data_IF_379846006098
#
_entry.id   IF_379846006098
#
_cell.length_a   1.000
_cell.length_b   1.000
_cell.length_c   1.000
_cell.angle_alpha   90.00
_cell.angle_beta   90.00
_cell.angle_gamma   90.00
#
_symmetry.space_group_name_H-M   'P 1'
#
loop_
_entity.id
_entity.type
_entity.pdbx_description
1 polymer ?
#
# COMPACT_ATOMS: atom_id res chain seq x y z
N UNK A 1 -4.59 16.03 10.47
CA UNK A 1 -4.48 14.98 9.29
C UNK A 1 -3.49 13.94 9.65
N UNK A 2 -4.05 12.36 9.31
CA UNK A 2 -3.18 11.17 9.55
C UNK A 2 -2.11 10.89 7.83
N UNK A 3 -1.35 10.73 8.42
CA UNK A 3 -0.31 9.94 7.02
C UNK A 3 -0.09 8.62 7.57
N UNK A 4 -0.63 8.06 6.49
CA UNK A 4 -0.44 6.49 6.53
C UNK A 4 0.51 5.63 5.86
N UNK A 5 1.47 5.15 6.10
CA UNK A 5 2.71 4.81 5.41
C UNK A 5 2.61 3.07 5.97
N UNK A 6 2.88 2.41 4.87
CA UNK A 6 2.72 1.00 4.44
C UNK A 6 3.84 0.47 3.76
N UNK A 7 4.84 -0.38 4.14
CA UNK A 7 5.64 -0.70 3.78
C UNK A 7 5.55 -2.44 3.31
N UNK A 8 5.93 -2.99 2.19
CA UNK A 8 5.52 -4.25 2.30
C UNK A 8 6.55 -5.33 2.20
N UNK A 9 6.79 -6.29 2.63
CA UNK A 9 8.05 -7.28 1.80
C UNK A 9 7.22 -8.12 1.13
N UNK A 10 7.86 -8.67 -0.29
CA UNK A 10 7.44 -9.91 -0.46
C UNK A 10 7.84 -11.03 0.03
N UNK A 11 6.85 -12.13 -0.38
CA UNK A 11 7.58 -13.39 0.07
C UNK A 11 8.82 -14.17 -0.33
N UNK A 12 9.26 -15.23 0.38
CA UNK A 12 10.54 -15.90 -0.75
C UNK A 12 10.23 -16.36 -1.92
N UNK A 13 11.22 -15.95 -3.10
CA UNK A 13 10.90 -16.27 -4.10
C UNK A 13 9.86 -15.53 -4.65
N UNK A 14 9.64 -14.18 -4.40
CA UNK A 14 8.24 -14.00 -4.98
C UNK A 14 9.70 -12.49 -5.78
N UNK A 15 9.46 -11.94 -7.16
CA UNK A 15 10.01 -10.86 -7.71
C UNK A 15 8.84 -9.85 -7.99
N UNK A 16 9.08 -8.80 -8.08
CA UNK A 16 8.53 -7.70 -8.60
C UNK A 16 8.18 -8.26 -10.29
N UNK A 17 8.41 -8.88 -10.77
CA UNK A 17 8.18 -9.23 -12.26
C UNK A 17 7.35 -10.54 -11.86
N UNK A 18 7.01 -10.76 -10.53
CA UNK A 18 6.20 -12.12 -10.36
C UNK A 18 4.78 -11.02 -11.48
N UNK A 19 3.79 -12.15 -11.98
CA UNK A 19 2.65 -11.62 -12.94
C UNK A 19 1.74 -10.87 -11.80
N UNK A 20 1.74 -11.40 -10.35
CA UNK A 20 0.79 -11.30 -9.22
C UNK A 20 1.29 -10.13 -8.35
N UNK A 21 2.31 -9.62 -8.38
CA UNK A 21 3.06 -8.23 -7.64
C UNK A 21 3.02 -7.43 -9.27
N UNK A 22 3.04 -7.36 -10.48
CA UNK A 22 2.86 -6.64 -11.49
C UNK A 22 1.00 -5.87 -11.26
N UNK A 23 0.46 -7.37 -11.22
CA UNK A 23 -1.48 -6.89 -11.14
C UNK A 23 -1.14 -6.12 -9.78
N UNK A 24 -0.45 -6.66 -8.59
CA UNK A 24 -1.06 -5.61 -7.47
C UNK A 24 -0.55 -4.36 -7.30
N UNK A 25 0.90 -3.96 -7.87
CA UNK A 25 1.16 -2.69 -8.47
C UNK A 25 0.21 -1.85 -8.74
N UNK A 26 -0.15 -2.37 -10.04
CA UNK A 26 -1.24 -1.86 -10.91
C UNK A 26 -2.74 -1.61 -9.64
N UNK A 27 -3.38 -2.28 -9.17
CA UNK A 27 -3.97 -1.95 -8.31
C UNK A 27 -3.91 -1.07 -7.30
N UNK A 28 -2.96 -1.19 -6.94
CA UNK A 28 -2.55 -0.15 -5.77
C UNK A 28 -1.95 1.37 -6.52
N UNK A 29 -1.61 1.22 -7.80
CA UNK A 29 -1.23 3.04 -8.69
C UNK A 29 -3.13 3.62 -8.78
N UNK A 30 -3.79 2.59 -9.02
CA UNK A 30 -5.04 3.03 -9.00
C UNK A 30 -6.09 3.28 -8.35
N UNK A 31 -5.68 2.56 -7.31
CA UNK A 31 -6.30 2.92 -6.01
C UNK A 31 -6.61 4.69 -5.68
N UNK A 32 -5.96 5.48 -5.37
CA UNK A 32 -5.84 6.72 -5.11
C UNK A 32 -7.27 7.62 -5.75
N UNK A 33 -7.83 7.07 -6.75
CA UNK A 33 -8.60 7.50 -7.93
C UNK A 33 -9.90 7.29 -6.99
N UNK A 34 -10.09 6.19 -6.54
CA UNK A 34 -11.62 5.24 -6.50
C UNK A 34 -11.78 5.55 -5.35
N UNK A 35 -10.91 5.88 -4.19
CA UNK A 35 -11.05 5.90 -2.73
C UNK A 35 -11.28 8.04 -2.35
N UNK A 36 -12.58 8.56 -1.98
CA UNK A 36 -12.67 9.72 -1.71
C UNK A 36 -12.17 10.18 -0.65
N UNK A 37 -11.84 9.27 0.68
CA UNK A 37 -11.27 10.40 2.00
C UNK A 37 -9.92 10.27 1.48
N UNK A 38 -8.95 9.29 0.12
CA UNK A 38 -7.82 9.99 -0.14
C UNK A 38 -7.46 11.29 -0.49
N UNK A 39 -6.64 12.28 0.14
CA UNK A 39 -6.15 13.63 -0.27
C UNK A 39 -4.70 13.33 -0.72
N UNK A 40 -3.73 12.52 -0.37
CA UNK A 40 -2.83 12.30 -1.04
C UNK A 40 -2.29 11.04 -1.00
N UNK A 41 -1.94 10.30 -2.24
CA UNK A 41 -1.66 8.74 -2.51
C UNK A 41 -0.28 8.76 -3.90
N UNK A 42 0.85 8.10 -2.85
CA UNK A 42 1.88 7.89 -3.69
C UNK A 42 1.81 6.59 -3.38
N UNK A 43 2.57 5.38 -4.36
CA UNK A 43 3.24 4.08 -4.27
C UNK A 43 4.53 3.97 -4.86
N UNK A 44 5.07 2.49 -4.67
CA UNK A 44 5.82 2.15 -5.49
C UNK A 44 6.78 1.57 -5.14
N UNK A 45 7.50 0.98 -6.13
CA UNK A 45 9.12 -0.54 -6.20
C UNK A 45 10.00 0.38 -5.17
N UNK A 46 10.79 -0.12 -4.39
CA UNK A 46 11.88 0.35 -3.85
C UNK A 46 12.77 0.38 -4.64
N UNK A 47 14.15 1.35 -5.07
CA UNK A 47 15.17 0.90 -5.31
C UNK A 47 16.39 0.67 -4.48
N UNK A 48 16.51 1.13 -3.36
CA UNK A 48 17.32 0.72 -2.51
C UNK A 48 17.81 -0.79 -2.42
N UNK A 49 19.04 -0.73 -2.33
CA UNK A 49 19.56 -2.06 -2.38
C UNK A 49 20.53 -2.22 -1.01
N UNK A 50 19.80 -2.09 0.16
CA UNK A 50 20.25 -2.27 1.68
C UNK A 50 19.80 -3.56 2.18
N UNK A 51 19.94 -3.98 3.15
CA UNK A 51 19.31 -5.01 4.04
C UNK A 51 17.95 -4.72 4.13
N UNK A 52 17.86 -3.44 5.14
CA UNK A 52 16.86 -3.20 5.78
C UNK A 52 15.95 -2.63 5.14
N UNK A 53 15.71 -2.29 3.74
CA UNK A 53 14.91 -1.89 2.33
C UNK A 53 13.97 -2.87 2.48
N UNK A 54 12.67 -2.37 2.27
CA UNK A 54 11.30 -3.19 1.88
C UNK A 54 11.50 -2.86 0.20
N UNK A 55 10.28 -3.85 0.20
CA UNK A 55 10.09 -3.95 -1.50
C UNK A 55 9.15 -3.13 -2.29
N UNK A 56 8.04 -2.39 -1.56
CA UNK A 56 7.10 -1.75 -1.56
C UNK A 56 6.62 -1.09 -1.31
N UNK A 57 6.16 0.24 -1.04
CA UNK A 57 5.36 1.18 -0.18
C UNK A 57 4.29 1.96 -1.13
N UNK A 58 3.33 2.69 0.64
CA UNK A 58 2.45 3.03 0.32
C UNK A 58 2.79 4.67 1.11
N UNK A 59 2.44 5.70 0.75
CA UNK A 59 2.17 6.98 1.14
C UNK A 59 0.57 7.50 1.17
N UNK A 60 0.35 8.11 1.69
CA UNK A 60 -1.09 8.00 1.96
C UNK A 60 -1.60 9.03 2.61
N UNK A 61 -2.03 9.99 2.50
CA UNK A 61 -2.71 11.36 3.72
C UNK A 61 -3.94 11.18 3.54
N UNK A 62 -5.14 11.16 4.86
CA UNK A 62 -6.61 11.13 5.11
C UNK A 62 -6.75 11.82 6.17
N UNK A 63 -7.87 13.06 6.28
CA UNK A 63 -8.27 13.76 6.88
C UNK A 63 -8.33 13.52 8.50
N UNK A 64 -8.49 12.33 8.47
CA UNK A 64 -8.92 11.98 10.51
C UNK A 64 -8.90 10.54 10.76
N UNK A 65 -9.08 10.25 11.74
CA UNK A 65 -8.87 8.89 12.22
C UNK A 65 -10.49 8.06 11.31
N UNK A 66 -11.20 8.70 11.53
CA UNK A 66 -12.71 8.45 11.11
C UNK A 66 -12.61 8.07 9.39
N UNK A 67 -11.84 8.99 8.62
CA UNK A 67 -11.32 8.81 7.18
C UNK A 67 -10.33 7.61 6.78
N UNK A 68 -9.24 7.76 7.43
CA UNK A 68 -8.18 6.42 7.97
C UNK A 68 -9.39 5.11 8.02
N UNK A 69 -10.50 4.98 8.74
CA UNK A 69 -11.43 3.75 8.84
C UNK A 69 -12.06 3.50 7.68
N UNK A 70 -12.36 4.86 6.93
CA UNK A 70 -13.34 4.36 5.72
C UNK A 70 -12.50 3.94 4.58
N UNK A 71 -11.38 4.26 4.39
CA UNK A 71 -10.19 4.50 3.69
C UNK A 71 -9.93 2.40 3.48
N UNK A 72 -9.73 2.17 4.69
CA UNK A 72 -8.89 0.92 5.55
C UNK A 72 -10.25 -0.35 4.83
N UNK A 73 -12.00 0.14 5.14
CA UNK A 73 -13.00 -0.38 5.04
C UNK A 73 -13.27 -0.55 3.92
N UNK A 74 -12.75 0.31 2.69
CA UNK A 74 -13.27 0.65 1.73
C UNK A 74 -13.52 -0.78 0.27
N UNK A 75 -14.58 -0.93 -0.22
CA UNK A 75 -14.32 -2.71 -1.02
C UNK A 75 -12.87 -2.18 -2.06
N UNK A 76 -12.84 -1.43 -2.30
CA UNK A 76 -11.51 -1.09 -3.84
C UNK A 76 -10.07 -1.62 -2.34
N UNK A 77 -9.99 -1.32 -1.39
CA UNK A 77 -8.82 -1.18 -0.62
C UNK A 77 -9.01 -2.63 -0.41
N UNK A 78 -10.17 -3.31 0.20
CA UNK A 78 -10.07 -4.61 0.68
C UNK A 78 -9.81 -5.61 -0.55
N UNK A 79 -10.01 -5.39 -1.81
CA UNK A 79 -9.86 -6.33 -2.87
C UNK A 79 -8.24 -5.97 -2.98
N UNK A 80 -7.36 -4.81 -3.21
CA UNK A 80 -6.26 -4.65 -3.23
C UNK A 80 -5.14 -5.47 -2.20
N UNK A 81 -5.73 -5.03 -1.11
CA UNK A 81 -5.21 -6.27 0.10
C UNK A 81 -4.91 -7.75 0.27
N UNK A 82 -6.32 -7.99 -0.16
CA UNK A 82 -6.26 -9.76 -0.47
C UNK A 82 -5.54 -9.95 -1.79
N UNK A 83 -5.21 -9.27 -2.79
CA UNK A 83 -3.96 -9.81 -3.82
C UNK A 83 -2.86 -10.04 -2.91
N UNK A 84 -2.50 -9.12 -2.46
CA UNK A 84 -1.16 -8.69 -1.95
C UNK A 84 -0.96 -9.39 -1.17
N UNK A 85 -1.85 -10.18 -0.57
CA UNK A 85 -1.20 -11.35 1.10
C UNK A 85 -1.43 -12.60 0.59
N UNK A 86 -1.65 -12.53 -1.11
CA UNK A 86 -0.96 -14.11 -1.36
C UNK A 86 0.28 -13.70 -1.85
N UNK A 87 1.25 -12.80 -1.71
CA UNK A 87 2.62 -13.09 -2.22
C UNK A 87 3.69 -12.06 -1.47
N UNK A 88 2.90 -11.37 -0.29
CA UNK A 88 3.42 -10.04 0.24
C UNK A 88 3.13 -10.24 2.08
N UNK A 89 4.22 -9.73 3.04
CA UNK A 89 3.42 -9.05 3.98
C UNK A 89 3.85 -7.47 3.80
N UNK A 90 2.89 -6.83 5.01
CA UNK A 90 3.38 -5.63 5.25
C UNK A 90 2.99 -5.39 6.68
N UNK A 91 4.08 -4.36 7.05
CA UNK A 91 4.23 -2.87 8.00
C UNK A 91 3.12 -1.81 7.87
N UNK A 92 3.06 -1.05 9.35
CA UNK A 92 2.14 -0.18 8.89
C UNK A 92 2.95 0.86 10.09
N UNK A 93 2.91 2.36 10.06
CA UNK A 93 3.01 3.66 10.92
C UNK A 93 1.54 4.37 10.63
N UNK A 94 0.87 4.85 11.36
CA UNK A 94 0.10 5.82 11.21
C UNK A 94 0.39 7.59 12.09
N UNK A 95 0.98 8.30 11.16
CA UNK A 95 1.58 9.66 11.84
C UNK A 95 -0.01 11.13 12.05
N UNK A 96 0.36 11.35 13.21
CA UNK A 96 -0.95 12.28 12.90
C UNK A 96 0.33 13.69 12.84
N UNK A 97 -0.38 14.21 11.84
CA UNK A 97 0.51 15.55 10.86
C UNK A 97 -0.20 16.78 10.95
#
# INVERSE_FOLDING_TARGET
>A
MIRHLVLFKLNEGVTKEDPRAVAGAKAFAELGALIPELREWECGWNFAERDIAQDFAINSLVADREALAAYLGHPAHQAAAAQWREFATWVIADLEV
#
